data_IF_332426308160
#
_entry.id   IF_332426308160
#
_cell.length_a   1.000
_cell.length_b   1.000
_cell.length_c   1.000
_cell.angle_alpha   90.00
_cell.angle_beta   90.00
_cell.angle_gamma   90.00
#
_symmetry.space_group_name_H-M   'P 1'
#
loop_
_entity.id
_entity.type
_entity.pdbx_description
1 polymer ?
#
# COMPACT_ATOMS: atom_id res chain seq x y z
N UNK A 1 -25.99 -3.05 -12.57
CA UNK A 1 -25.39 -3.75 -13.44
C UNK A 1 -24.09 -4.66 -13.73
N UNK A 2 -24.35 -5.73 -13.53
CA UNK A 2 -22.93 -6.42 -13.82
C UNK A 2 -22.39 -6.52 -14.99
N UNK A 3 -21.13 -6.07 -15.19
CA UNK A 3 -20.37 -5.45 -16.27
C UNK A 3 -19.10 -6.11 -16.21
N UNK A 4 -18.81 -6.72 -17.54
CA UNK A 4 -17.63 -7.40 -18.06
C UNK A 4 -16.85 -6.97 -19.06
N UNK A 5 -15.04 -6.91 -18.78
CA UNK A 5 -14.03 -6.42 -19.35
C UNK A 5 -13.27 -7.53 -19.96
N UNK A 6 -12.63 -8.21 -20.53
CA UNK A 6 -11.13 -8.60 -20.75
C UNK A 6 -10.39 -8.07 -19.73
N UNK A 7 -9.85 -9.71 -19.32
CA UNK A 7 -8.54 -9.91 -18.54
C UNK A 7 -7.47 -8.82 -19.19
N UNK A 8 -6.51 -8.36 -19.11
CA UNK A 8 -4.83 -7.98 -19.93
C UNK A 8 -4.24 -8.69 -20.12
N UNK A 9 -3.82 -9.26 -21.19
CA UNK A 9 -2.88 -10.44 -21.37
C UNK A 9 -3.41 -11.55 -21.20
N UNK A 10 -5.24 -11.77 -21.30
CA UNK A 10 -5.80 -13.19 -21.33
C UNK A 10 -7.22 -12.69 -22.34
N UNK A 11 -6.95 -11.98 -23.21
CA UNK A 11 -8.19 -11.46 -23.80
C UNK A 11 -9.13 -12.74 -25.01
N UNK A 12 -10.03 -12.45 -25.00
CA UNK A 12 -10.53 -13.75 -25.50
C UNK A 12 -10.71 -14.89 -24.68
N UNK A 13 -10.08 -15.45 -23.40
CA UNK A 13 -10.20 -16.59 -22.86
C UNK A 13 -10.59 -16.08 -21.50
N UNK A 14 -10.69 -14.71 -20.86
CA UNK A 14 -10.99 -14.61 -19.34
C UNK A 14 -11.24 -13.19 -19.25
N UNK A 15 -12.38 -13.12 -18.37
CA UNK A 15 -13.17 -11.70 -18.35
C UNK A 15 -13.34 -11.64 -17.04
N UNK A 16 -12.68 -10.61 -16.17
CA UNK A 16 -13.46 -10.25 -15.02
C UNK A 16 -15.06 -8.82 -14.84
N UNK A 17 -15.73 -8.55 -13.65
CA UNK A 17 -16.56 -8.12 -13.76
C UNK A 17 -16.35 -6.99 -12.49
N UNK A 18 -17.43 -6.15 -12.91
CA UNK A 18 -17.30 -4.58 -11.80
C UNK A 18 -17.64 -5.24 -10.53
N UNK A 19 -18.24 -6.50 -10.41
CA UNK A 19 -18.53 -6.74 -8.73
C UNK A 19 -17.48 -7.96 -8.51
N UNK A 20 -16.14 -8.14 -9.06
CA UNK A 20 -15.15 -9.36 -8.88
C UNK A 20 -15.72 -10.69 -9.10
N UNK A 21 -16.63 -10.91 -9.99
CA UNK A 21 -16.45 -12.34 -10.65
C UNK A 21 -15.72 -12.34 -11.77
N UNK A 22 -15.32 -13.55 -12.20
CA UNK A 22 -14.51 -13.72 -12.72
C UNK A 22 -14.73 -15.22 -13.47
N UNK A 23 -14.68 -14.88 -14.92
CA UNK A 23 -14.84 -16.04 -15.94
C UNK A 23 -14.05 -16.27 -16.59
N UNK A 24 -13.64 -17.63 -17.14
CA UNK A 24 -13.68 -18.41 -18.47
C UNK A 24 -14.48 -18.60 -19.59
N UNK A 25 -14.22 -17.77 -20.35
CA UNK A 25 -14.50 -17.83 -22.11
C UNK A 25 -15.00 -18.96 -22.69
N UNK A 26 -14.11 -19.60 -22.61
CA UNK A 26 -13.80 -21.29 -23.22
C UNK A 26 -13.10 -22.55 -21.63
N UNK A 27 -14.32 -23.08 -21.78
CA UNK A 27 -14.43 -23.80 -20.72
C UNK A 27 -14.49 -25.80 -21.35
N UNK A 28 -13.27 -26.59 -21.17
CA UNK A 28 -13.02 -28.24 -21.68
C UNK A 28 -13.24 -27.68 -23.37
N UNK A 29 -12.63 -26.78 -23.93
CA UNK A 29 -12.56 -26.64 -25.38
C UNK A 29 -13.93 -26.47 -25.99
N UNK A 30 -15.07 -25.95 -25.40
CA UNK A 30 -16.48 -25.62 -25.51
C UNK A 30 -16.74 -24.13 -25.30
N UNK A 31 -17.00 -23.26 -26.40
CA UNK A 31 -17.55 -21.62 -26.04
C UNK A 31 -18.64 -21.71 -25.38
N UNK A 32 -18.03 -22.31 -24.01
CA UNK A 32 -19.36 -22.41 -23.01
C UNK A 32 -18.39 -20.86 -21.65
N UNK A 33 -18.89 -20.31 -21.69
CA UNK A 33 -18.29 -19.42 -20.28
C UNK A 33 -18.80 -20.10 -19.15
N UNK A 34 -17.75 -20.39 -18.18
CA UNK A 34 -18.17 -20.44 -16.54
C UNK A 34 -17.13 -19.59 -15.51
N UNK A 35 -17.90 -19.31 -14.42
CA UNK A 35 -17.13 -19.11 -13.80
C UNK A 35 -16.61 -19.40 -12.89
N UNK A 36 -15.23 -19.05 -12.57
CA UNK A 36 -14.14 -19.30 -11.88
C UNK A 36 -13.97 -19.69 -10.41
N UNK A 37 -14.04 -20.23 -9.63
CA UNK A 37 -13.70 -20.42 -8.40
C UNK A 37 -12.87 -19.74 -7.72
N UNK A 38 -13.17 -18.81 -6.70
CA UNK A 38 -11.94 -17.93 -6.15
C UNK A 38 -11.75 -18.29 -4.47
N UNK A 39 -10.71 -18.45 -4.09
CA UNK A 39 -10.24 -18.81 -2.90
C UNK A 39 -9.36 -17.76 -2.05
N UNK A 40 -9.58 -17.89 -1.07
CA UNK A 40 -8.94 -16.49 0.22
C UNK A 40 -7.57 -17.28 0.24
N UNK A 41 -6.29 -16.22 -0.11
CA UNK A 41 -5.07 -16.64 0.64
C UNK A 41 -5.07 -16.63 1.68
N UNK A 42 -4.02 -16.30 2.62
CA UNK A 42 -3.26 -16.68 3.68
C UNK A 42 -3.50 -14.70 4.04
N UNK A 43 -3.33 -14.24 3.01
CA UNK A 43 -3.49 -12.31 3.78
C UNK A 43 -4.74 -11.71 3.62
N UNK A 44 -5.95 -12.85 3.71
CA UNK A 44 -7.71 -12.15 3.66
C UNK A 44 -8.12 -12.07 1.93
N UNK A 45 -7.31 -12.10 1.43
CA UNK A 45 -7.24 -11.81 -0.31
C UNK A 45 -8.17 -12.56 -0.71
N UNK A 46 -8.82 -12.79 -2.00
CA UNK A 46 -9.83 -13.49 -2.95
C UNK A 46 -8.38 -13.62 -4.23
N UNK A 47 -7.97 -14.43 -4.53
CA UNK A 47 -7.23 -14.91 -5.52
C UNK A 47 -8.07 -15.88 -6.54
N UNK A 48 -7.67 -16.03 -7.80
CA UNK A 48 -8.34 -16.99 -8.73
C UNK A 48 -7.19 -17.23 -9.63
N UNK A 49 -7.72 -18.68 -10.46
CA UNK A 49 -5.89 -19.22 -10.87
C UNK A 49 -6.62 -19.09 -12.60
N UNK A 50 -5.60 -18.29 -13.12
CA UNK A 50 -5.69 -18.32 -14.65
C UNK A 50 -4.42 -18.92 -15.24
N UNK A 51 -5.14 -19.85 -15.98
CA UNK A 51 -3.90 -20.78 -17.17
C UNK A 51 -3.17 -19.88 -18.24
N UNK A 52 -1.86 -19.63 -18.09
CA UNK A 52 -0.78 -19.23 -18.75
C UNK A 52 0.23 -20.33 -19.14
N UNK A 53 0.34 -20.30 -20.51
CA UNK A 53 1.20 -21.60 -20.86
C UNK A 53 1.19 -22.50 -20.78
N UNK A 54 -0.05 -23.22 -20.30
CA UNK A 54 -0.02 -24.13 -19.59
C UNK A 54 0.28 -24.72 -18.11
N UNK A 55 0.29 -23.41 -17.21
CA UNK A 55 0.57 -23.42 -15.82
C UNK A 55 -0.88 -22.62 -15.33
N UNK A 56 -1.03 -22.67 -14.06
CA UNK A 56 -2.34 -22.25 -13.24
C UNK A 56 -1.20 -21.03 -12.67
N UNK A 57 -1.64 -19.60 -12.69
CA UNK A 57 -0.82 -18.62 -12.12
C UNK A 57 -2.14 -18.16 -11.41
N UNK A 58 -1.80 -17.85 -10.16
CA UNK A 58 -2.38 -16.89 -9.30
C UNK A 58 -2.90 -15.94 -8.85
N UNK A 59 -3.93 -15.02 -9.46
CA UNK A 59 -4.18 -13.44 -9.55
C UNK A 59 -5.10 -13.09 -8.59
N UNK A 60 -4.71 -11.98 -7.66
CA UNK A 60 -5.48 -11.30 -7.06
C UNK A 60 -6.61 -10.68 -7.48
N UNK A 61 -8.19 -10.88 -7.36
CA UNK A 61 -8.83 -10.56 -7.57
C UNK A 61 -9.50 -9.01 -7.77
N UNK A 62 -9.29 -8.47 -6.71
CA UNK A 62 -9.20 -6.52 -6.56
C UNK A 62 -8.39 -6.05 -7.43
N UNK A 63 -7.15 -6.62 -8.03
CA UNK A 63 -6.31 -6.31 -8.68
C UNK A 63 -6.90 -6.15 -10.54
N UNK A 64 -7.11 -7.35 -10.42
CA UNK A 64 -8.23 -7.80 -11.67
C UNK A 64 -9.14 -6.83 -12.24
N UNK A 65 -9.87 -6.50 -11.20
CA UNK A 65 -10.95 -5.29 -11.56
C UNK A 65 -10.55 -4.27 -11.32
N UNK A 66 -9.71 -3.37 -10.39
CA UNK A 66 -8.97 -2.32 -10.24
C UNK A 66 -8.24 -1.86 -11.88
N UNK A 67 -7.45 -3.02 -12.32
CA UNK A 67 -6.65 -2.78 -13.81
C UNK A 67 -8.11 -2.71 -14.63
N UNK A 68 -9.13 -3.04 -14.70
CA UNK A 68 -10.24 -2.84 -15.72
C UNK A 68 -11.28 -2.04 -15.46
N UNK A 69 -11.18 -1.56 -14.67
CA UNK A 69 -12.71 -0.59 -13.82
C UNK A 69 -12.13 0.66 -13.38
N UNK A 70 -11.38 1.27 -12.58
CA UNK A 70 -10.93 2.01 -11.42
C UNK A 70 -9.49 2.55 -12.76
N UNK A 71 -9.83 3.78 -13.34
CA UNK A 71 -8.70 4.49 -13.64
C UNK A 71 -7.68 4.82 -12.91
N UNK A 72 -6.07 4.84 -13.43
CA UNK A 72 -5.06 4.69 -12.36
C UNK A 72 -3.98 5.95 -13.27
N UNK A 73 -4.48 7.39 -13.44
CA UNK A 73 -3.73 8.47 -13.87
C UNK A 73 -2.35 8.52 -13.88
N UNK A 74 -2.46 8.25 -12.52
CA UNK A 74 -1.16 8.63 -11.90
C UNK A 74 -0.04 7.28 -11.51
N UNK A 75 -0.44 6.10 -12.18
CA UNK A 75 0.17 4.79 -12.32
C UNK A 75 0.66 4.52 -10.66
N UNK A 76 -0.61 4.86 -9.71
CA UNK A 76 -0.39 4.49 -8.14
C UNK A 76 -0.42 2.28 -8.22
N UNK A 77 0.58 2.12 -7.34
CA UNK A 77 1.02 0.56 -7.00
C UNK A 77 -0.01 -0.20 -6.72
N UNK A 78 -0.42 0.48 -5.46
CA UNK A 78 -1.59 -0.04 -4.60
C UNK A 78 -3.07 -0.24 -5.01
N UNK A 79 -3.85 -1.03 -4.43
CA UNK A 79 -5.28 -1.11 -4.64
C UNK A 79 -5.46 -1.09 -3.18
N UNK A 80 -6.59 -0.18 -3.15
CA UNK A 80 -7.04 -0.55 -1.67
C UNK A 80 -8.46 -0.68 -1.77
N UNK A 81 -9.33 -0.99 -0.47
CA UNK A 81 -10.77 -1.40 -0.40
C UNK A 81 -10.86 0.03 0.50
N UNK A 82 -12.19 0.93 0.16
CA UNK A 82 -12.32 1.68 0.63
C UNK A 82 -13.35 1.19 2.24
N UNK A 83 -13.57 0.27 2.02
CA UNK A 83 -14.69 -0.37 3.45
C UNK A 83 -13.79 -1.29 4.08
N UNK A 84 -12.31 -1.09 3.96
CA UNK A 84 -11.16 -1.87 4.87
C UNK A 84 -11.78 -3.61 4.55
N UNK A 85 -12.52 -4.18 3.63
CA UNK A 85 -12.85 -5.57 3.32
C UNK A 85 -12.69 -5.99 2.03
N UNK A 86 -11.12 -6.97 2.61
CA UNK A 86 -10.03 -7.46 1.36
C UNK A 86 -11.23 -8.45 0.55
N UNK A 87 -12.65 -9.35 0.85
CA UNK A 87 -13.59 -9.38 0.24
C UNK A 87 -14.68 -8.69 -0.44
N UNK A 88 -14.66 -7.57 -0.45
CA UNK A 88 -15.22 -6.84 -1.05
C UNK A 88 -14.59 -6.08 -2.34
N UNK A 89 -14.92 -6.91 -3.34
CA UNK A 89 -13.74 -6.40 -4.70
C UNK A 89 -15.28 -5.72 -5.87
N UNK A 90 -15.57 -5.44 -5.37
CA UNK A 90 -16.21 -4.15 -6.15
C UNK A 90 -15.68 -3.36 -6.69
N UNK A 91 -15.66 -2.80 -8.12
CA UNK A 91 -14.83 -1.92 -8.25
C UNK A 91 -15.26 -0.22 -7.81
N UNK A 92 -16.34 0.14 -7.71
CA UNK A 92 -16.23 1.28 -6.79
C UNK A 92 -16.31 0.96 -5.19
N UNK A 93 -15.68 0.25 -5.26
CA UNK A 93 -15.52 -0.03 -3.69
C UNK A 93 -13.20 0.45 -3.54
N UNK A 94 -12.71 0.01 -4.62
CA UNK A 94 -11.32 0.18 -5.13
C UNK A 94 -10.77 1.34 -5.20
N UNK A 95 -9.62 1.42 -4.90
CA UNK A 95 -9.41 2.99 -5.41
C UNK A 95 -7.39 2.29 -5.68
N UNK A 96 -6.71 2.98 -6.43
CA UNK A 96 -5.53 2.82 -6.94
C UNK A 96 -5.20 4.12 -5.94
N UNK A 97 -3.94 3.68 -5.22
CA UNK A 97 -3.18 4.48 -4.42
C UNK A 97 -1.20 4.72 -4.17
N UNK A 98 -1.00 5.47 -3.16
CA UNK A 98 0.58 5.20 -2.53
C UNK A 98 0.43 4.51 -1.39
N UNK A 99 1.39 3.61 -1.55
CA UNK A 99 1.75 3.22 0.08
C UNK A 99 1.24 4.23 1.15
N UNK A 100 1.92 5.13 1.24
CA UNK A 100 1.73 6.16 2.13
C UNK A 100 -0.06 6.38 2.48
N UNK A 101 -0.74 6.68 1.46
CA UNK A 101 -1.94 6.61 2.02
C UNK A 101 -2.47 5.87 2.55
N UNK A 102 -2.11 4.61 1.96
CA UNK A 102 -2.83 3.01 2.17
C UNK A 102 -2.87 3.33 3.70
N UNK A 103 -1.82 3.06 4.52
CA UNK A 103 -1.49 3.00 5.95
C UNK A 103 -1.93 4.19 6.54
N UNK A 104 -2.05 5.55 6.09
CA UNK A 104 -2.57 6.51 6.49
C UNK A 104 -4.29 6.11 6.81
N UNK A 105 -4.51 5.49 6.25
CA UNK A 105 -6.00 5.56 5.61
C UNK A 105 -6.08 4.32 6.83
N UNK A 106 -5.64 3.54 6.30
CA UNK A 106 -5.94 2.28 7.94
C UNK A 106 -5.86 3.07 9.20
N UNK A 107 -4.71 3.72 9.32
CA UNK A 107 -4.22 3.99 10.88
C UNK A 107 -5.85 5.38 11.23
N UNK A 108 -6.21 5.95 10.07
CA UNK A 108 -7.16 6.74 10.60
C UNK A 108 -8.83 6.36 10.82
N UNK A 109 -8.95 4.69 9.83
CA UNK A 109 -10.22 4.10 10.50
C UNK A 109 -10.05 3.18 11.87
N UNK A 110 -8.40 2.99 11.85
CA UNK A 110 -8.49 2.14 13.27
C UNK A 110 -7.40 3.24 14.44
N UNK A 111 -7.70 3.93 15.07
CA UNK A 111 -7.22 5.14 16.01
C UNK A 111 -6.54 4.21 17.24
N UNK A 112 -7.14 2.99 17.44
CA UNK A 112 -5.97 2.09 18.16
C UNK A 112 -4.94 1.95 17.98
N UNK A 113 -4.30 1.39 16.74
CA UNK A 113 -3.45 1.06 16.04
C UNK A 113 -2.81 2.13 16.12
N UNK A 114 -2.89 3.26 15.84
CA UNK A 114 -2.29 4.82 16.21
C UNK A 114 -1.84 4.60 17.18
N UNK A 115 -2.63 4.39 18.37
CA UNK A 115 -2.46 4.38 20.05
C UNK A 115 -1.42 3.32 20.33
N UNK A 116 -1.63 1.96 19.85
CA UNK A 116 -0.53 1.09 20.17
C UNK A 116 0.76 0.87 19.93
N UNK A 117 0.65 1.70 18.50
CA UNK A 117 2.01 1.79 17.46
C UNK A 117 3.19 3.22 18.50
N UNK A 118 1.89 3.97 18.85
CA UNK A 118 2.76 5.24 20.08
C UNK A 118 3.17 4.89 21.06
N UNK A 119 2.14 3.72 21.71
CA UNK A 119 2.82 3.45 23.15
C UNK A 119 3.84 2.22 22.70
N UNK A 120 3.83 1.55 21.82
CA UNK A 120 5.56 0.84 21.93
C UNK A 120 6.66 1.56 21.32
N UNK A 121 6.65 2.87 20.49
CA UNK A 121 7.45 3.86 20.39
C UNK A 121 8.11 4.53 21.37
N UNK A 122 6.85 4.55 22.36
CA UNK A 122 7.53 5.32 23.77
C UNK A 122 8.15 3.85 24.95
N UNK A 123 7.80 2.80 24.80
CA UNK A 123 8.06 1.96 25.49
C UNK A 123 9.34 1.03 24.72
N UNK A 124 9.78 1.47 23.40
CA UNK A 124 10.89 1.25 22.52
C UNK A 124 12.19 2.49 23.33
N UNK A 125 11.65 3.63 23.47
CA UNK A 125 12.66 4.58 23.50
C UNK A 125 12.99 4.52 24.91
N UNK A 126 12.05 4.26 25.70
CA UNK A 126 12.36 4.00 27.26
C UNK A 126 13.02 3.24 27.99
N UNK A 127 13.19 1.95 26.80
CA UNK A 127 13.94 0.37 27.09
C UNK A 127 15.74 1.11 26.75
N UNK A 128 15.45 1.86 25.76
CA UNK A 128 17.42 2.24 25.21
C UNK A 128 17.63 3.73 26.25
N UNK A 129 16.93 3.94 27.04
CA UNK A 129 17.51 5.07 28.13
C UNK A 129 18.29 4.46 29.09
N UNK A 130 18.60 3.19 29.34
CA UNK A 130 19.16 2.48 30.20
C UNK A 130 20.74 2.08 29.48
N UNK A 131 21.71 3.06 29.55
CA UNK A 131 22.99 2.70 29.75
C UNK A 131 24.16 3.37 28.03
N UNK A 132 23.90 4.21 27.34
CA UNK A 132 24.69 5.16 26.60
C UNK A 132 23.77 6.16 26.31
N UNK A 133 24.20 7.82 26.50
CA UNK A 133 23.92 8.71 25.89
C UNK A 133 23.94 9.13 24.91
N UNK A 134 23.37 8.51 23.95
CA UNK A 134 23.43 8.42 22.50
C UNK A 134 23.51 10.05 22.33
N UNK A 135 24.66 10.78 21.70
CA UNK A 135 24.75 12.39 21.81
C UNK A 135 24.63 12.54 20.37
N UNK A 136 24.13 12.00 19.43
CA UNK A 136 23.77 12.57 18.27
C UNK A 136 22.67 12.00 17.42
N UNK A 137 21.85 11.45 17.88
CA UNK A 137 20.10 11.15 16.84
C UNK A 137 19.61 11.93 17.04
N UNK A 138 19.25 12.82 15.73
CA UNK A 138 18.25 13.75 15.64
C UNK A 138 16.80 12.86 15.46
N UNK A 139 15.61 13.29 16.03
CA UNK A 139 14.13 13.15 15.76
C UNK A 139 14.23 13.43 14.61
N UNK A 140 13.17 12.25 13.98
CA UNK A 140 13.05 12.93 12.34
C UNK A 140 11.36 12.99 12.27
N UNK A 141 10.74 13.74 11.82
CA UNK A 141 9.60 14.15 11.63
C UNK A 141 8.69 13.67 10.09
N UNK A 142 7.79 13.01 10.13
CA UNK A 142 6.81 12.69 8.95
C UNK A 142 6.38 13.96 8.54
N UNK A 143 6.55 14.60 7.31
CA UNK A 143 5.41 15.71 6.79
C UNK A 143 4.54 15.38 5.81
N UNK A 144 3.66 16.23 5.90
CA UNK A 144 2.53 15.82 4.50
C UNK A 144 2.78 17.06 3.64
N UNK A 145 2.16 16.93 2.19
CA UNK A 145 2.27 17.96 1.40
C UNK A 145 2.13 19.42 1.91
N UNK A 146 1.48 19.83 3.02
CA UNK A 146 1.05 20.44 3.35
C UNK A 146 1.87 21.26 4.64
N UNK A 147 3.24 20.61 4.70
CA UNK A 147 3.98 20.43 5.33
C UNK A 147 3.62 19.79 7.19
N UNK A 148 2.40 19.44 7.81
CA UNK A 148 2.09 19.25 8.63
C UNK A 148 2.93 17.88 9.46
N UNK A 149 3.49 17.57 10.60
CA UNK A 149 3.97 17.04 11.23
C UNK A 149 2.48 15.41 11.53
N UNK A 150 3.07 14.25 10.20
CA UNK A 150 2.10 13.89 10.63
C UNK A 150 2.52 12.15 11.79
N UNK A 151 3.86 11.99 11.65
CA UNK A 151 4.70 11.44 12.58
C UNK A 151 6.24 11.70 13.19
N UNK A 152 6.67 11.44 14.56
CA UNK A 152 7.83 11.84 14.65
C UNK A 152 8.40 10.26 15.22
N UNK A 153 9.94 10.64 14.56
CA UNK A 153 10.78 9.10 14.91
C UNK A 153 12.08 9.34 15.98
N UNK A 154 12.13 8.60 17.10
CA UNK A 154 13.71 8.83 17.83
C UNK A 154 14.76 9.24 16.79
N UNK A 155 14.90 8.42 15.80
CA UNK A 155 15.93 8.47 14.53
C UNK A 155 15.57 8.48 12.97
N UNK A 156 16.16 8.36 12.31
CA UNK A 156 16.42 8.14 10.59
C UNK A 156 16.62 6.47 10.72
N UNK A 157 17.53 5.84 11.71
CA UNK A 157 17.10 4.25 11.30
C UNK A 157 15.91 3.55 11.80
N UNK A 158 15.39 4.09 13.38
CA UNK A 158 13.93 4.09 13.06
C UNK A 158 13.16 4.30 12.50
N UNK A 159 12.79 4.90 12.31
CA UNK A 159 11.59 5.43 10.51
C UNK A 159 12.28 4.46 9.18
N UNK A 160 13.34 4.61 9.04
CA UNK A 160 13.91 3.81 7.77
C UNK A 160 13.13 1.92 8.37
N UNK A 161 13.17 1.23 9.60
CA UNK A 161 13.34 0.42 9.78
C UNK A 161 11.97 0.03 9.93
N UNK A 162 10.91 0.75 10.51
CA UNK A 162 9.18 0.52 10.58
C UNK A 162 8.65 1.10 8.83
N UNK A 163 9.64 1.93 8.14
CA UNK A 163 9.00 1.91 7.13
C UNK A 163 9.01 1.27 5.56
N UNK A 164 10.37 -0.01 5.93
CA UNK A 164 10.35 -0.74 4.51
C UNK A 164 12.03 0.11 4.16
N UNK A 165 12.36 1.20 4.50
CA UNK A 165 13.49 2.01 3.71
C UNK A 165 14.71 1.95 4.26
N UNK A 166 15.56 2.20 3.11
CA UNK A 166 16.92 2.55 3.48
C UNK A 166 17.76 3.37 4.32
N UNK A 167 18.29 3.48 5.28
CA UNK A 167 18.77 4.16 6.68
C UNK A 167 19.11 5.34 6.19
N UNK A 168 20.14 5.17 4.85
CA UNK A 168 20.80 6.64 3.96
C UNK A 168 20.18 7.35 3.20
N UNK A 169 18.62 6.44 2.92
CA UNK A 169 17.61 7.33 1.98
C UNK A 169 17.21 8.28 2.53
N UNK A 170 16.82 8.04 3.97
CA UNK A 170 16.07 8.84 4.60
C UNK A 170 17.01 9.93 5.36
N UNK A 171 18.21 9.64 5.61
CA UNK A 171 18.99 10.71 6.51
C UNK A 171 19.12 11.79 5.72
N UNK A 172 19.58 11.01 3.90
CA UNK A 172 19.70 11.85 3.01
C UNK A 172 18.54 12.86 2.45
N UNK A 173 17.31 12.90 2.51
CA UNK A 173 16.35 13.64 2.84
C UNK A 173 16.06 14.18 3.33
N UNK A 174 16.26 14.11 5.14
CA UNK A 174 16.24 15.11 6.08
C UNK A 174 17.67 16.03 5.95
N UNK A 175 18.69 15.57 5.17
CA UNK A 175 19.82 16.90 4.92
C UNK A 175 19.54 17.49 3.82
N UNK A 176 18.73 16.93 2.82
CA UNK A 176 18.35 17.47 1.79
C UNK A 176 17.34 18.62 2.16
N UNK A 177 16.14 18.63 2.65
CA UNK A 177 15.04 19.70 3.70
C UNK A 177 15.49 20.34 3.94
N UNK A 178 16.55 20.29 4.84
CA UNK A 178 17.18 21.05 5.82
C UNK A 178 17.57 22.00 5.13
N UNK A 179 18.44 22.14 4.32
CA UNK A 179 19.05 23.34 3.01
C UNK A 179 18.03 23.83 2.39
N UNK A 180 16.74 23.04 2.23
CA UNK A 180 15.84 23.81 1.36
C UNK A 180 14.26 24.62 2.47
N UNK A 181 14.77 26.02 2.56
CA UNK A 181 13.78 26.67 3.59
C UNK A 181 12.44 27.43 2.37
N UNK A 182 12.49 27.03 1.53
CA UNK A 182 11.72 27.52 0.36
C UNK A 182 11.92 26.24 -0.77
N UNK A 183 10.63 25.97 -1.37
CA UNK A 183 10.44 24.90 -2.61
C UNK A 183 9.90 23.59 -2.08
N UNK A 184 9.31 22.81 -3.33
CA UNK A 184 9.69 21.36 -3.35
C UNK A 184 10.71 20.13 -2.66
N UNK A 185 9.57 20.16 -1.03
CA UNK A 185 11.20 18.96 -0.09
C UNK A 185 10.89 17.93 -1.22
N UNK A 186 11.83 16.99 -0.94
CA UNK A 186 12.47 15.49 -1.29
C UNK A 186 11.50 14.70 -0.60
N UNK A 187 11.43 13.64 -1.45
CA UNK A 187 11.42 12.25 -0.70
C UNK A 187 11.50 11.23 -0.91
N UNK A 188 11.48 10.14 0.15
CA UNK A 188 12.04 8.62 0.23
C UNK A 188 10.76 7.96 0.15
N UNK A 189 10.30 7.11 -0.46
CA UNK A 189 9.42 5.71 -0.10
C UNK A 189 8.05 6.83 0.00
N UNK A 190 7.62 7.71 -0.64
CA UNK A 190 6.58 8.70 -0.93
C UNK A 190 6.22 9.67 -0.14
N UNK A 191 7.27 9.34 1.02
CA UNK A 191 7.41 10.42 2.14
C UNK A 191 8.25 11.52 2.54
N UNK A 192 8.25 12.44 2.76
CA UNK A 192 8.67 13.60 3.37
C UNK A 192 9.15 13.65 4.42
N UNK A 193 10.93 13.54 4.93
CA UNK A 193 11.19 13.57 6.02
C UNK A 193 12.29 15.10 6.64
N UNK A 194 12.07 15.39 7.78
CA UNK A 194 12.56 16.62 7.75
C UNK A 194 13.21 15.82 9.74
N UNK A 195 14.60 16.74 9.68
CA UNK A 195 14.73 16.28 10.98
C UNK A 195 14.05 17.57 12.46
N UNK A 196 13.59 17.03 13.17
CA UNK A 196 13.40 18.35 14.57
C UNK A 196 14.65 18.63 15.06
N UNK A 197 14.87 20.20 14.72
CA UNK A 197 15.67 20.77 15.95
C UNK A 197 14.86 21.10 16.89
N UNK A 198 15.84 21.09 18.27
CA UNK A 198 15.65 21.06 19.24
C UNK A 198 15.56 22.87 19.84
#
# INVERSE_FOLDING_TARGET
MEVWKDIEGFEGRYQVSNLGNVKSLSFRNQKISKNLAQKVNNQGYKIVQLCERKRNIPFLVHRLVAMAFVDNPNNYPIVNHKDENPLNNNADNLEWCTYSYNRIYSMDMHPEMRKELVENLTKYSTRNKKGVPHKHYKQVAILDDSNNIINIYDNASTAAKILGLHTCNVTEVCKANRKRQIGKKRRTGGYIFEFIEE
#
